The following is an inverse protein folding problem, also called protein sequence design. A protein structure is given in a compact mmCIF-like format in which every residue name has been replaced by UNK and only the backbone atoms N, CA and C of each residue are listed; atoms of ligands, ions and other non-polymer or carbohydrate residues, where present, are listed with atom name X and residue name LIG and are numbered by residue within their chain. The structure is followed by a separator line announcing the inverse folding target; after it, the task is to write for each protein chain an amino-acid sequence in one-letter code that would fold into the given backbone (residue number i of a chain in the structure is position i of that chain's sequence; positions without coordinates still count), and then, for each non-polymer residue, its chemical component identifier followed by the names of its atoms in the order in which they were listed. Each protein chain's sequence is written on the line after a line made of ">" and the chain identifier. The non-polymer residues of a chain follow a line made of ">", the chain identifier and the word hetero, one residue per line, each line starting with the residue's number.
data_IF_473728635285
#
_entry.id   IF_473728635285
#
_cell.length_a   1.000
_cell.length_b   1.000
_cell.length_c   1.000
_cell.angle_alpha   90.00
_cell.angle_beta   90.00
_cell.angle_gamma   90.00
#
_symmetry.space_group_name_H-M   'P 1'
#
loop_
_entity.id
_entity.type
_entity.pdbx_description
1 polymer ?
#
# COMPACT_ATOMS: atom_id res chain seq x y z
N UNK A 1 -27.36 4.50 -15.93
CA UNK A 1 -27.27 3.06 -15.64
C UNK A 1 -27.49 2.06 -16.59
N UNK A 2 -26.53 2.04 -17.74
CA UNK A 2 -26.56 0.77 -18.59
C UNK A 2 -25.59 -0.32 -18.14
N UNK A 3 -26.14 -1.26 -17.50
CA UNK A 3 -25.04 -2.15 -17.02
C UNK A 3 -24.88 -3.10 -18.45
N UNK A 4 -23.87 -3.66 -18.66
CA UNK A 4 -23.95 -4.44 -19.55
C UNK A 4 -23.56 -5.87 -18.58
N UNK A 5 -24.93 -6.45 -18.52
CA UNK A 5 -24.95 -7.44 -17.81
C UNK A 5 -24.69 -9.04 -18.98
N UNK A 6 -24.25 -8.38 -19.45
CA UNK A 6 -23.36 -9.37 -20.71
C UNK A 6 -22.54 -10.21 -20.14
N UNK A 7 -23.05 -11.89 -20.31
CA UNK A 7 -21.94 -13.01 -19.44
C UNK A 7 -21.06 -13.21 -20.83
N UNK A 8 -19.41 -13.27 -20.75
CA UNK A 8 -18.68 -13.58 -20.82
C UNK A 8 -19.08 -15.06 -22.34
N UNK A 9 -18.35 -14.91 -23.35
CA UNK A 9 -18.77 -15.76 -24.37
C UNK A 9 -17.87 -16.75 -23.98
N UNK A 10 -17.91 -18.10 -24.82
CA UNK A 10 -17.13 -19.58 -24.04
C UNK A 10 -15.98 -19.03 -25.00
N UNK A 11 -15.86 -18.11 -26.16
CA UNK A 11 -14.31 -17.78 -26.49
C UNK A 11 -13.33 -17.24 -25.45
N UNK A 12 -14.28 -15.94 -25.25
CA UNK A 12 -13.19 -14.82 -24.09
C UNK A 12 -13.38 -15.69 -22.94
N UNK A 13 -13.98 -16.60 -22.18
CA UNK A 13 -13.47 -17.87 -21.00
C UNK A 13 -12.17 -18.41 -21.36
N UNK A 14 -12.29 -19.37 -22.83
CA UNK A 14 -11.18 -19.95 -23.18
C UNK A 14 -9.84 -19.09 -23.19
N UNK A 15 -10.08 -17.59 -23.87
CA UNK A 15 -8.83 -16.70 -23.85
C UNK A 15 -8.64 -16.84 -22.07
N UNK A 16 -9.10 -16.20 -21.62
CA UNK A 16 -9.17 -16.00 -19.96
C UNK A 16 -8.01 -17.19 -18.93
N UNK A 17 -8.88 -18.25 -19.51
CA UNK A 17 -8.10 -20.13 -19.11
C UNK A 17 -6.92 -20.17 -20.21
N UNK A 18 -6.82 -19.42 -20.95
CA UNK A 18 -5.10 -19.56 -21.44
C UNK A 18 -4.11 -18.58 -21.05
N UNK A 19 -4.72 -17.38 -20.59
CA UNK A 19 -3.74 -16.27 -19.67
C UNK A 19 -3.31 -16.77 -18.46
N UNK A 20 -4.91 -17.47 -17.44
CA UNK A 20 -4.35 -17.69 -16.26
C UNK A 20 -3.53 -19.41 -16.18
N UNK A 21 -3.21 -20.04 -17.34
CA UNK A 21 -2.35 -20.90 -16.84
C UNK A 21 -1.17 -20.33 -17.81
N UNK A 22 -0.64 -19.29 -18.10
CA UNK A 22 0.70 -18.93 -18.51
C UNK A 22 1.36 -18.31 -17.15
N UNK A 23 -0.31 -17.72 -16.29
CA UNK A 23 0.31 -17.10 -15.13
C UNK A 23 0.23 -18.00 -14.03
N UNK A 24 0.28 -19.25 -13.46
CA UNK A 24 0.54 -20.25 -12.96
C UNK A 24 2.14 -20.35 -12.45
N UNK A 25 2.41 -20.67 -11.42
CA UNK A 25 3.43 -20.61 -10.74
C UNK A 25 4.41 -19.31 -10.99
N UNK A 26 3.97 -18.31 -11.77
CA UNK A 26 4.62 -16.71 -11.23
C UNK A 26 4.21 -16.39 -10.16
N UNK A 27 4.82 -16.48 -8.83
CA UNK A 27 4.55 -15.36 -7.49
C UNK A 27 4.86 -14.42 -7.63
N UNK A 28 5.28 -13.73 -9.04
CA UNK A 28 5.48 -12.31 -9.18
C UNK A 28 4.84 -11.61 -10.09
N UNK A 29 5.02 -10.34 -9.95
CA UNK A 29 4.20 -9.05 -10.21
C UNK A 29 3.15 -9.62 -11.60
N UNK A 30 1.91 -8.98 -11.08
CA UNK A 30 1.17 -9.04 -12.38
C UNK A 30 1.13 -7.66 -13.85
N UNK A 31 0.88 -8.18 -14.49
CA UNK A 31 1.10 -6.80 -15.60
C UNK A 31 0.24 -6.25 -15.46
N UNK A 32 0.33 -4.75 -15.69
CA UNK A 32 -0.56 -3.64 -15.47
C UNK A 32 -1.71 -3.65 -15.58
N UNK A 33 -2.56 -4.32 -17.01
CA UNK A 33 -3.97 -4.74 -17.35
C UNK A 33 -4.46 -5.64 -16.44
N UNK A 34 -3.67 -6.34 -15.93
CA UNK A 34 -4.32 -7.74 -15.22
C UNK A 34 -4.54 -7.50 -14.06
N UNK A 35 -3.79 -6.57 -13.56
CA UNK A 35 -3.48 -5.63 -11.92
C UNK A 35 -4.99 -4.93 -11.90
N UNK A 36 -4.91 -4.07 -12.82
CA UNK A 36 -6.03 -3.31 -12.96
C UNK A 36 -7.20 -4.08 -12.97
N UNK A 37 -7.26 -4.98 -13.79
CA UNK A 37 -8.61 -5.92 -13.57
C UNK A 37 -8.83 -6.63 -12.04
N UNK A 38 -7.85 -7.12 -11.64
CA UNK A 38 -7.94 -7.96 -10.11
C UNK A 38 -8.71 -6.78 -9.48
N UNK A 39 -8.33 -5.61 -9.45
CA UNK A 39 -8.53 -4.35 -8.47
C UNK A 39 -9.51 -4.03 -8.90
N UNK A 40 -10.31 -3.92 -9.88
CA UNK A 40 -11.81 -3.67 -10.23
C UNK A 40 -13.07 -4.91 -9.63
N UNK A 41 -12.83 -5.78 -9.74
CA UNK A 41 -12.88 -7.45 -9.46
C UNK A 41 -13.14 -7.30 -7.82
N UNK A 42 -12.22 -7.36 -7.32
CA UNK A 42 -12.26 -8.14 -5.56
C UNK A 42 -11.02 -6.88 -4.71
N UNK A 43 -10.90 -6.95 -3.58
CA UNK A 43 -10.11 -6.29 -2.58
C UNK A 43 -9.31 -6.66 -2.72
N UNK A 44 -8.06 -5.99 -3.08
CA UNK A 44 -6.38 -6.59 -2.59
C UNK A 44 -6.60 -6.44 -1.12
N UNK A 45 -5.39 -7.39 -0.69
CA UNK A 45 -5.30 -7.84 0.78
C UNK A 45 -3.72 -7.38 1.46
N UNK A 46 -3.53 -5.84 1.73
CA UNK A 46 -1.83 -4.83 2.06
C UNK A 46 -1.75 -5.40 3.85
N UNK A 47 -0.44 -5.27 3.42
CA UNK A 47 0.46 -5.09 4.91
C UNK A 47 0.91 -3.72 5.06
N UNK A 48 0.66 -3.28 6.34
CA UNK A 48 1.43 -1.70 6.37
C UNK A 48 1.83 -1.92 7.70
N UNK A 49 3.20 -0.85 7.82
CA UNK A 49 4.21 -1.28 9.01
C UNK A 49 4.46 0.31 9.50
N UNK A 50 3.55 0.18 10.73
CA UNK A 50 3.17 1.56 11.33
C UNK A 50 4.53 1.58 12.38
N UNK A 51 5.58 2.15 11.87
CA UNK A 51 7.51 2.22 12.51
C UNK A 51 7.10 3.15 13.39
N UNK A 52 7.76 2.31 15.12
CA UNK A 52 7.98 4.24 15.66
C UNK A 52 9.08 3.62 16.41
N UNK A 53 9.45 4.99 16.78
CA UNK A 53 10.83 4.54 17.61
C UNK A 53 10.58 4.66 19.47
N UNK A 54 11.28 4.93 20.30
CA UNK A 54 11.04 5.38 22.11
C UNK A 54 10.54 6.46 21.93
N UNK A 55 10.50 7.59 21.11
CA UNK A 55 10.07 8.94 21.60
C UNK A 55 8.09 8.91 21.20
N UNK A 56 7.98 7.90 20.21
CA UNK A 56 6.80 8.25 19.98
C UNK A 56 6.61 7.95 18.31
N UNK A 57 7.60 8.72 17.51
CA UNK A 57 7.79 9.85 16.70
C UNK A 57 7.18 8.15 15.73
N UNK A 58 6.18 8.16 14.36
CA UNK A 58 6.46 7.67 13.43
C UNK A 58 7.31 7.71 12.41
N UNK A 59 8.01 6.43 11.51
CA UNK A 59 8.64 6.93 9.99
C UNK A 59 7.59 6.46 8.90
N UNK A 60 7.87 7.34 7.93
CA UNK A 60 6.70 7.77 6.99
C UNK A 60 7.78 7.46 5.96
N UNK A 61 7.36 7.25 5.02
CA UNK A 61 8.49 7.48 3.24
C UNK A 61 7.25 7.66 2.42
N UNK A 62 8.68 8.76 1.25
CA UNK A 62 8.34 9.43 0.71
C UNK A 62 7.07 9.13 -0.43
N UNK A 63 6.03 9.17 -1.46
CA UNK A 63 5.81 8.81 -2.27
C UNK A 63 5.57 9.42 -3.84
N UNK A 64 6.17 9.10 -4.51
CA UNK A 64 5.94 10.23 -6.24
C UNK A 64 5.72 9.68 -7.18
N UNK A 65 4.38 9.48 -7.57
CA UNK A 65 4.16 8.66 -8.69
C UNK A 65 2.81 9.18 -9.57
N UNK A 66 2.49 8.35 -10.56
CA UNK A 66 1.07 9.16 -11.48
C UNK A 66 -0.16 9.50 -10.45
N UNK A 67 -0.34 8.64 -9.32
CA UNK A 67 -1.69 8.77 -8.69
C UNK A 67 -1.38 10.04 -7.57
N UNK A 68 -0.16 10.13 -7.61
CA UNK A 68 -0.18 11.55 -6.30
C UNK A 68 1.15 11.76 -5.84
N UNK A 69 1.68 12.72 -4.61
CA UNK A 69 3.00 12.67 -4.00
C UNK A 69 3.03 13.06 -2.64
N UNK A 70 3.57 12.65 -1.64
CA UNK A 70 3.00 12.21 -0.72
C UNK A 70 3.66 11.56 0.50
N UNK A 71 3.62 11.85 2.09
CA UNK A 71 4.29 10.81 3.00
C UNK A 71 3.29 9.86 3.23
N UNK A 72 3.40 8.87 3.22
CA UNK A 72 2.48 7.75 3.53
C UNK A 72 3.58 6.50 4.24
N UNK A 73 2.49 6.08 5.07
CA UNK A 73 2.67 4.51 5.77
C UNK A 73 3.08 3.78 5.10
N UNK A 74 4.58 3.19 5.24
CA UNK A 74 5.00 1.91 4.68
C UNK A 74 4.27 0.54 4.08
N UNK A 75 3.57 -0.07 3.24
CA UNK A 75 3.07 -1.19 2.86
C UNK A 75 3.66 -2.12 1.57
N UNK A 76 2.67 -2.80 1.54
CA UNK A 76 2.56 -4.00 0.60
C UNK A 76 1.42 -4.82 -0.15
N UNK A 77 1.43 -4.97 -0.99
CA UNK A 77 0.21 -6.07 -1.21
C UNK A 77 0.84 -7.19 -0.66
N UNK A 78 0.05 -8.36 -0.09
CA UNK A 78 0.32 -9.64 0.09
C UNK A 78 -0.01 -10.53 -1.45
N UNK A 79 0.85 -11.22 -1.74
CA UNK A 79 0.74 -12.14 -2.90
C UNK A 79 0.44 -13.44 -3.34
N UNK A 80 -0.13 -13.78 -4.08
CA UNK A 80 -1.04 -15.17 -4.01
C UNK A 80 -0.20 -16.13 -3.33
N UNK A 81 -0.55 -17.06 -2.32
CA UNK A 81 -0.27 -18.06 -1.47
C UNK A 81 0.78 -16.91 -0.43
N UNK A 82 0.96 -16.17 -0.79
CA UNK A 82 2.20 -15.77 0.42
C UNK A 82 1.59 -15.34 1.99
N UNK A 83 2.56 -15.86 2.83
CA UNK A 83 2.26 -15.57 4.49
C UNK A 83 2.57 -14.19 4.94
N UNK A 84 1.49 -13.95 5.48
CA UNK A 84 1.69 -12.39 6.20
C UNK A 84 3.21 -11.57 6.51
N UNK A 85 3.53 -12.59 7.49
CA UNK A 85 4.94 -12.74 7.85
C UNK A 85 6.12 -12.77 7.19
N UNK A 86 5.58 -13.51 6.09
CA UNK A 86 6.95 -13.16 4.52
C UNK A 86 6.92 -11.75 3.91
N UNK A 87 5.41 -11.26 3.84
CA UNK A 87 5.11 -9.57 3.27
C UNK A 87 5.13 -8.68 4.39
N UNK A 88 5.28 -8.87 5.44
CA UNK A 88 6.01 -7.67 6.34
C UNK A 88 7.84 -7.55 6.55
N UNK A 89 8.09 -8.74 6.07
CA UNK A 89 9.48 -9.01 6.15
C UNK A 89 10.27 -8.38 4.85
N UNK A 90 9.52 -8.78 3.83
CA UNK A 90 9.51 -8.48 2.38
C UNK A 90 9.38 -6.61 2.48
N UNK A 91 8.43 -6.09 2.80
CA UNK A 91 7.90 -4.86 2.77
C UNK A 91 8.92 -4.11 3.47
N UNK A 92 9.50 -4.66 4.74
CA UNK A 92 10.31 -3.71 5.74
C UNK A 92 11.67 -4.22 4.87
N UNK A 93 12.61 -4.64 4.51
CA UNK A 93 13.29 -4.53 3.33
C UNK A 93 13.30 -3.55 2.45
N UNK A 94 12.11 -3.68 1.39
CA UNK A 94 11.90 -2.74 -0.11
C UNK A 94 12.02 -1.58 0.44
N UNK A 95 11.37 -0.99 1.59
CA UNK A 95 10.70 0.04 2.50
C UNK A 95 11.93 0.48 2.71
N UNK A 96 12.36 0.21 3.53
CA UNK A 96 13.30 0.86 5.09
C UNK A 96 14.51 0.30 4.52
N UNK A 97 14.82 -0.42 3.78
CA UNK A 97 16.54 -1.21 3.58
C UNK A 97 17.07 -1.86 4.58
N UNK A 98 16.06 -2.94 5.87
CA UNK A 98 16.46 -3.03 7.00
C UNK A 98 15.50 -3.99 7.19
N UNK A 99 15.74 -4.34 8.72
CA UNK A 99 15.09 -5.69 9.12
C UNK A 99 14.01 -4.52 10.18
N UNK A 100 13.22 -5.07 10.46
CA UNK A 100 12.27 -4.71 11.82
C UNK A 100 11.25 -5.53 12.89
N UNK A 101 11.12 -5.68 14.15
CA UNK A 101 10.45 -6.17 15.03
C UNK A 101 8.98 -5.60 14.57
N UNK A 102 8.27 -6.39 14.62
CA UNK A 102 6.84 -6.40 13.83
C UNK A 102 6.02 -7.06 15.29
N UNK A 103 4.90 -6.95 15.62
CA UNK A 103 3.96 -7.09 16.52
C UNK A 103 3.31 -8.24 16.00
N UNK A 104 3.00 -9.53 16.73
CA UNK A 104 2.45 -10.59 16.17
C UNK A 104 1.05 -10.12 15.85
N UNK A 105 0.36 -8.99 16.34
CA UNK A 105 -1.07 -8.28 15.78
C UNK A 105 -1.38 -7.20 15.15
N UNK A 106 -2.22 -7.01 14.17
CA UNK A 106 -2.67 -5.50 13.48
C UNK A 106 -3.33 -5.30 14.59
N UNK A 107 -2.19 -3.78 14.76
CA UNK A 107 -3.44 -2.67 15.87
C UNK A 107 -4.69 -2.24 15.11
N UNK A 108 -4.57 -1.88 13.91
CA UNK A 108 -5.44 -1.54 12.66
C UNK A 108 -5.63 -2.18 11.65
N UNK A 109 -7.60 -2.04 11.13
CA UNK A 109 -7.68 -2.46 9.78
C UNK A 109 -7.81 -0.99 9.03
N UNK A 110 -7.11 -0.75 7.73
CA UNK A 110 -7.97 0.34 7.09
C UNK A 110 -8.31 0.10 5.85
N UNK A 111 -9.26 0.44 5.16
CA UNK A 111 -10.13 0.56 4.28
C UNK A 111 -10.01 1.73 3.53
N UNK A 112 -9.30 1.21 2.31
CA UNK A 112 -9.81 2.74 1.10
C UNK A 112 -10.21 2.04 -0.54
N UNK A 113 -10.55 3.13 -0.41
CA UNK A 113 -11.80 3.16 -1.69
C UNK A 113 -11.08 3.63 -2.45
N UNK A 114 -10.12 3.37 -3.96
CA UNK A 114 -9.75 4.78 -4.43
C UNK A 114 -9.55 4.47 -5.55
N UNK A 115 -9.26 5.33 -6.71
CA UNK A 115 -8.95 5.33 -8.54
C UNK A 115 -8.14 3.91 -8.36
N UNK A 116 -7.55 3.06 -7.76
CA UNK A 116 -6.34 2.18 -8.23
C UNK A 116 -8.11 0.76 -8.05
N UNK A 117 -9.34 0.88 -6.86
CA UNK A 117 -9.67 -0.02 -6.54
C UNK A 117 -10.18 -0.14 -4.86
N UNK A 118 -10.19 -0.94 -4.95
CA UNK A 118 -10.39 -1.45 -3.11
C UNK A 118 -9.70 -1.95 -2.34
N UNK A 119 -8.65 -1.56 -1.47
CA UNK A 119 -7.82 -2.02 -0.79
C UNK A 119 -8.63 -2.47 1.12
N UNK A 120 -7.77 -3.33 1.88
CA UNK A 120 -7.79 -3.45 3.11
C UNK A 120 -6.56 -3.80 3.69
N UNK A 121 -5.99 -3.04 4.54
CA UNK A 121 -4.18 -3.29 4.98
C UNK A 121 -4.63 -3.92 6.48
N UNK A 122 -3.56 -4.35 6.89
CA UNK A 122 -3.17 -4.81 8.31
C UNK A 122 -2.52 -4.35 8.82
N UNK A 123 -2.77 -3.11 9.27
CA UNK A 123 -1.66 -2.36 9.85
C UNK A 123 -1.02 -2.62 11.21
N UNK A 124 0.54 -3.29 10.77
CA UNK A 124 1.17 -3.63 12.36
C UNK A 124 1.92 -2.47 12.74
N UNK A 125 2.30 -2.63 13.95
CA UNK A 125 3.32 -1.93 14.86
C UNK A 125 4.55 -2.43 14.33
N UNK A 126 5.77 -1.91 14.50
CA UNK A 126 6.87 -2.19 13.91
C UNK A 126 8.01 -1.18 14.30
N UNK A 127 9.16 -1.84 15.10
CA UNK A 127 10.52 -1.29 15.11
C UNK A 127 11.40 -1.51 14.44
N UNK A 128 12.32 -0.59 14.11
CA UNK A 128 13.45 -0.95 13.16
C UNK A 128 14.40 -2.26 14.00
N UNK A 129 15.34 -2.73 13.55
CA UNK A 129 16.42 -3.59 13.68
C UNK A 129 17.62 -3.01 13.39
N UNK A 130 17.58 -2.09 12.55
CA UNK A 130 19.17 -1.56 12.51
C UNK A 130 18.88 -0.14 12.14
N UNK A 131 19.50 0.55 10.97
CA UNK A 131 19.68 1.56 10.55
C UNK A 131 19.30 1.45 8.83
N UNK A 132 18.24 2.02 8.60
CA UNK A 132 17.85 1.99 7.63
C UNK A 132 18.52 2.65 6.55
N UNK A 133 18.97 1.52 5.51
CA UNK A 133 18.73 2.01 4.06
C UNK A 133 18.40 2.56 3.57
N UNK A 134 17.44 3.12 3.58
CA UNK A 134 17.12 4.14 2.71
C UNK A 134 17.49 5.31 3.54
N UNK A 135 17.60 6.85 2.56
CA UNK A 135 17.38 8.00 3.12
C UNK A 135 17.08 8.61 4.00
N UNK A 136 17.25 8.89 5.01
CA UNK A 136 16.34 9.61 6.14
C UNK A 136 17.01 11.58 5.77
N UNK A 137 15.63 12.17 5.42
CA UNK A 137 15.55 13.06 5.61
C UNK A 137 15.31 14.16 7.10
N UNK A 138 16.11 15.51 6.94
CA UNK A 138 15.44 15.72 8.19
C UNK A 138 15.74 17.84 7.97
N UNK A 139 15.03 18.55 8.54
CA UNK A 139 14.81 20.04 8.73
C UNK A 139 13.74 20.24 6.82
N UNK A 140 14.08 20.71 6.64
CA UNK A 140 13.19 21.96 5.38
C UNK A 140 13.66 21.15 4.24
N UNK A 141 14.34 20.05 3.88
CA UNK A 141 14.84 19.41 2.65
C UNK A 141 13.57 18.55 1.99
N UNK A 142 13.83 19.37 0.55
CA UNK A 142 12.61 18.19 -0.45
C UNK A 142 13.13 16.64 -0.53
N UNK A 143 11.95 16.09 -0.05
CA UNK A 143 12.26 14.95 -0.31
C UNK A 143 12.33 14.02 -1.49
N UNK A 144 12.72 13.21 -2.00
CA UNK A 144 12.65 12.36 -3.21
C UNK A 144 11.98 11.24 -3.08
N UNK A 145 11.57 10.42 -3.60
CA UNK A 145 10.71 9.14 -4.16
C UNK A 145 11.73 8.01 -2.72
N UNK A 146 11.13 7.57 -1.72
CA UNK A 146 12.00 5.93 -0.87
C UNK A 146 12.62 7.27 0.08
N UNK A 147 12.49 8.57 0.19
CA UNK A 147 13.14 8.49 1.22
C UNK A 147 12.14 8.37 2.53
N UNK A 148 12.84 8.54 3.59
CA UNK A 148 12.48 8.47 5.06
C UNK A 148 12.37 9.69 5.91
N UNK A 149 11.20 10.03 6.78
CA UNK A 149 11.07 10.83 7.81
C UNK A 149 10.36 10.10 8.76
N UNK A 150 11.16 10.77 9.79
CA UNK A 150 10.28 10.38 11.59
C UNK A 150 8.96 11.92 11.68
N UNK A 151 8.33 11.59 11.90
CA UNK A 151 7.11 12.81 12.60
C UNK A 151 6.80 12.63 13.83
N UNK A 152 6.64 13.58 14.70
CA UNK A 152 6.01 13.50 16.00
C UNK A 152 4.18 13.67 15.77
N UNK A 153 4.24 14.17 15.26
CA UNK A 153 2.38 14.64 14.44
C UNK A 153 2.18 14.57 12.93
N UNK A 154 0.84 13.64 12.28
CA UNK A 154 1.00 13.43 11.07
C UNK A 154 0.90 14.62 10.02
N UNK A 155 1.88 14.20 9.26
CA UNK A 155 2.21 15.21 8.19
C UNK A 155 0.90 16.01 7.19
N UNK A 156 1.05 17.69 7.20
CA UNK A 156 0.28 17.81 6.11
C UNK A 156 0.17 17.47 4.77
N UNK A 157 1.10 16.83 4.47
CA UNK A 157 1.46 16.55 3.12
C UNK A 157 1.06 14.41 3.13
N UNK A 158 0.47 13.90 3.70
CA UNK A 158 0.03 12.65 3.27
C UNK A 158 -0.39 12.58 2.15
N UNK A 159 0.16 11.01 1.59
CA UNK A 159 -0.11 10.60 0.30
C UNK A 159 -2.09 10.23 0.09
N UNK A 160 -2.04 10.71 -0.93
CA UNK A 160 -3.55 10.55 -1.04
C UNK A 160 -4.32 10.04 -0.49
N UNK A 161 -4.21 8.70 -1.02
CA UNK A 161 -4.68 7.60 -0.68
C UNK A 161 -4.57 7.36 0.50
N UNK A 162 -3.73 7.50 1.91
CA UNK A 162 -3.15 7.43 2.70
C UNK A 162 -3.50 8.42 3.99
N UNK A 163 -4.51 9.35 3.60
CA UNK A 163 -5.14 10.67 4.66
C UNK A 163 -6.26 10.19 5.31
N UNK A 164 -6.48 8.76 5.66
CA UNK A 164 -7.34 8.10 6.74
C UNK A 164 -5.80 7.46 7.80
N UNK A 165 -4.94 7.55 7.40
CA UNK A 165 -3.65 7.23 8.36
C UNK A 165 -3.21 8.27 9.42
N UNK A 166 -3.98 9.66 8.87
CA UNK A 166 -3.79 10.82 9.99
C UNK A 166 -4.53 10.24 11.26
N UNK A 167 -5.96 9.77 11.02
CA UNK A 167 -6.58 9.21 12.47
C UNK A 167 -6.05 7.81 13.02
N UNK A 168 -5.30 7.05 11.92
CA UNK A 168 -4.28 5.96 12.46
C UNK A 168 -3.49 6.34 13.14
N UNK A 169 -2.50 7.06 12.84
CA UNK A 169 -1.62 7.81 13.78
C UNK A 169 -1.67 8.74 14.93
N UNK A 170 -2.91 9.30 14.81
CA UNK A 170 -3.47 10.20 15.90
C UNK A 170 -3.87 9.05 17.29
N UNK A 171 -4.58 8.48 16.76
CA UNK A 171 -4.71 6.92 17.67
C UNK A 171 -3.78 6.23 18.26
N UNK A 172 -2.83 5.98 17.42
CA UNK A 172 -1.53 5.27 18.07
C UNK A 172 -0.76 6.48 18.95
N UNK A 173 -0.48 7.35 18.62
CA UNK A 173 0.03 8.52 19.47
C UNK A 173 -0.71 8.79 21.18
N UNK A 174 -2.38 8.53 21.00
CA UNK A 174 -2.73 8.13 21.89
C UNK A 174 -2.73 6.37 23.10
N UNK A 175 -2.42 5.70 22.34
CA UNK A 175 -2.31 4.28 22.76
C UNK A 175 -3.93 3.53 22.73
N UNK A 176 -4.88 4.59 22.02
CA UNK A 176 -6.12 3.80 21.54
C UNK A 176 -6.08 2.91 21.07
N UNK A 177 -5.02 2.04 20.10
CA UNK A 177 -5.07 1.31 19.26
C UNK A 177 -4.13 -0.01 20.48
N UNK A 178 -3.87 -0.01 21.16
CA UNK A 178 -3.11 -1.15 22.14
C UNK A 178 -4.55 -2.50 22.41
N UNK A 179 -5.69 -2.30 22.36
CA UNK A 179 -6.69 -3.08 22.64
C UNK A 179 -7.41 -3.49 21.90
N UNK A 180 -7.30 -3.40 20.68
CA UNK A 180 -7.65 -4.19 19.37
C UNK A 180 -7.31 -3.84 18.17
N UNK A 181 -7.61 -4.01 17.07
CA UNK A 181 -7.51 -3.83 14.96
C UNK A 181 -9.05 -2.50 15.10
N UNK A 182 -8.97 -1.87 15.21
CA UNK A 182 -10.45 -0.87 14.61
C UNK A 182 -9.97 -1.08 13.43
N UNK A 183 -11.21 -0.36 12.58
CA UNK A 183 -11.17 -0.65 11.59
C UNK A 183 -11.44 1.22 10.67
N UNK A 184 -10.76 1.67 10.52
CA UNK A 184 -10.53 3.03 9.60
C UNK A 184 -10.79 2.97 8.12
N UNK A 185 -11.86 3.89 7.30
CA UNK A 185 -12.40 4.00 6.11
C UNK A 185 -12.15 5.48 5.67
N UNK A 186 -11.53 4.86 4.41
CA UNK A 186 -11.57 6.10 3.50
C UNK A 186 -12.21 6.57 2.10
N UNK A 187 -12.91 7.19 1.56
CA UNK A 187 -13.34 7.06 0.19
C UNK A 187 -12.58 8.53 -0.35
N UNK A 188 -11.87 7.97 -1.35
CA UNK A 188 -10.93 8.90 -2.37
C UNK A 188 -12.03 9.03 -3.55
N UNK A 189 -12.50 10.20 -3.97
CA UNK A 189 -13.23 10.21 -5.12
C UNK A 189 -12.52 9.67 -6.82
N UNK A 190 -13.36 8.87 -7.57
CA UNK A 190 -12.97 8.42 -8.61
C UNK A 190 -12.37 9.71 -9.75
N UNK A 191 -11.18 9.90 -10.01
CA UNK A 191 -10.65 10.85 -11.22
C UNK A 191 -11.12 10.20 -12.33
N UNK A 192 -11.89 10.62 -13.09
CA UNK A 192 -12.28 10.35 -14.14
C UNK A 192 -10.60 9.66 -14.94
N UNK A 193 -10.68 8.11 -14.53
CA UNK A 193 -9.51 7.52 -15.25
C UNK A 193 -9.19 6.97 -16.40
N UNK A 194 -9.95 7.88 -17.31
CA UNK A 194 -9.75 7.71 -18.56
C UNK A 194 -9.06 8.55 -19.28
N UNK A 195 -8.23 9.28 -18.79
CA UNK A 195 -7.78 10.48 -19.16
C UNK A 195 -5.83 10.94 -19.14
N UNK A 196 -5.40 10.18 -18.16
CA UNK A 196 -4.28 10.59 -17.50
C UNK A 196 -3.80 8.78 -17.22
N UNK A 197 -3.88 8.29 -18.24
CA UNK A 197 -2.99 6.80 -18.17
C UNK A 197 -1.59 7.80 -19.13
N UNK A 198 -0.65 7.84 -18.84
CA UNK A 198 0.81 8.15 -19.35
C UNK A 198 0.81 6.83 -20.73
N UNK A 199 1.04 7.26 -21.89
CA UNK A 199 1.63 6.49 -22.81
C UNK A 199 3.05 6.11 -22.76
N UNK A 200 3.48 5.53 -22.14
CA UNK A 200 4.99 4.45 -21.91
C UNK A 200 5.01 4.08 -20.87
N UNK A 201 5.39 2.70 -20.48
CA UNK A 201 6.46 2.49 -19.37
C UNK A 201 6.31 2.98 -18.18
N UNK A 202 5.33 2.41 -17.56
CA UNK A 202 5.27 2.31 -16.12
C UNK A 202 6.31 1.12 -15.88
N UNK A 203 7.98 1.06 -15.35
CA UNK A 203 9.01 0.33 -14.73
C UNK A 203 7.69 -0.24 -13.39
N UNK A 204 7.90 -1.71 -13.44
CA UNK A 204 7.09 -2.36 -12.46
C UNK A 204 7.73 -2.26 -10.94
N UNK A 205 8.58 -1.73 -10.83
CA UNK A 205 8.83 -1.46 -9.78
C UNK A 205 7.85 -0.17 -8.71
N UNK A 206 7.09 0.53 -9.47
CA UNK A 206 6.46 1.44 -9.10
C UNK A 206 4.76 1.15 -8.80
N UNK A 207 4.10 -0.06 -9.44
CA UNK A 207 2.72 -0.60 -9.08
C UNK A 207 2.84 -1.46 -7.97
N UNK A 208 3.90 -1.62 -7.49
CA UNK A 208 3.84 -2.94 -6.23
C UNK A 208 4.35 -2.18 -5.16
N UNK A 209 5.03 -1.19 -4.65
CA UNK A 209 5.22 -1.15 -3.57
C UNK A 209 3.97 0.04 -2.99
#
# INVERSE_FOLDING_TARGET
>A
MTGHDEALSAEELKTLEGLLARLDGRGAELPWPLFRFVNEVVATVNVDLLVQDAAGRVLLAWRDDPFGRGWHVPGSIIRHREEVGHRLEACARDEFGCDVAVADRAMAIVQIFDDRGHSVSLCHRATLRGVPGRRLVTGDRAPEAGDLRWFEAPPADLYPSHLVYRDVLEAAGRGELDGGAPLFTQHVGRRDAARDAPEGSISSDAALA
#
